data_IF_518281761216
#
_entry.id   IF_518281761216
#
_cell.length_a   1.000
_cell.length_b   1.000
_cell.length_c   1.000
_cell.angle_alpha   90.00
_cell.angle_beta   90.00
_cell.angle_gamma   90.00
#
_symmetry.space_group_name_H-M   'P 1'
#
loop_
_entity.id
_entity.type
_entity.pdbx_description
1 polymer ?
#
# COMPACT_ATOMS: atom_id res chain seq x y z
N UNK A 1 11.03 9.33 20.98
CA UNK A 1 10.48 8.42 20.72
C UNK A 1 9.36 8.63 19.95
N UNK A 2 9.02 7.80 18.42
CA UNK A 2 8.26 8.09 17.46
C UNK A 2 6.90 7.57 17.73
N UNK A 3 6.11 8.06 18.83
CA UNK A 3 4.60 7.35 19.50
C UNK A 3 4.05 6.60 17.83
N UNK A 4 4.05 5.22 18.17
CA UNK A 4 3.04 4.32 16.82
C UNK A 4 1.91 5.32 16.50
N UNK A 5 1.90 6.10 15.47
CA UNK A 5 0.55 6.66 15.13
C UNK A 5 -0.58 5.52 15.31
N UNK A 6 -2.04 6.24 16.46
CA UNK A 6 -2.83 5.07 16.26
C UNK A 6 -3.32 4.88 14.72
N UNK A 7 -3.28 5.86 14.30
CA UNK A 7 -3.81 5.76 12.52
C UNK A 7 -3.24 4.49 12.11
N UNK A 8 -2.15 4.15 12.18
CA UNK A 8 -1.22 3.24 11.27
C UNK A 8 -1.64 1.63 11.89
N UNK A 9 -2.01 1.79 13.02
CA UNK A 9 -2.49 0.63 13.90
C UNK A 9 -3.88 0.33 13.52
N UNK A 10 -4.92 1.24 13.25
CA UNK A 10 -5.72 1.14 12.83
C UNK A 10 -6.29 0.85 11.40
N UNK A 11 -5.34 1.37 10.72
CA UNK A 11 -4.79 1.22 9.31
C UNK A 11 -4.00 -0.05 9.20
N UNK A 12 -4.01 -0.62 9.61
CA UNK A 12 -2.75 -1.82 9.20
C UNK A 12 -3.54 -2.59 8.26
N UNK A 13 -4.71 -3.42 8.67
CA UNK A 13 -5.20 -4.65 7.94
C UNK A 13 -5.83 -3.56 6.28
N UNK A 14 -6.26 -2.64 6.81
CA UNK A 14 -6.71 -1.98 5.46
C UNK A 14 -5.31 -1.87 4.44
N UNK A 15 -4.21 -1.63 4.96
CA UNK A 15 -2.94 -1.01 4.33
C UNK A 15 -2.37 -2.02 3.74
N UNK A 16 -2.63 -3.20 3.99
CA UNK A 16 -2.13 -4.40 3.56
C UNK A 16 -2.90 -4.88 2.99
N UNK A 17 -3.99 -4.62 2.66
CA UNK A 17 -5.38 -5.10 1.66
C UNK A 17 -5.29 -4.30 0.58
N UNK A 18 -4.58 -3.16 0.59
CA UNK A 18 -4.61 -1.71 -0.23
C UNK A 18 -3.16 -2.15 -1.06
N UNK A 19 -2.55 -2.62 -0.20
CA UNK A 19 -1.02 -2.66 -1.06
C UNK A 19 -0.70 -4.28 -1.81
N UNK A 20 -1.84 -5.32 -1.46
CA UNK A 20 -2.15 -6.06 -2.00
C UNK A 20 -3.04 -6.24 -3.12
N UNK A 21 -3.49 -4.98 -3.40
CA UNK A 21 -4.93 -5.26 -4.57
C UNK A 21 -3.78 -4.37 -5.67
N UNK A 22 -2.75 -3.47 -5.48
CA UNK A 22 -1.86 -2.99 -6.06
C UNK A 22 -1.11 -3.88 -7.02
N UNK A 23 -0.74 -4.67 -6.24
CA UNK A 23 0.32 -5.70 -6.93
C UNK A 23 -0.40 -6.79 -7.25
N UNK A 24 -1.07 -7.70 -6.95
CA UNK A 24 -1.91 -8.43 -7.10
C UNK A 24 -2.61 -8.03 -8.61
N UNK A 25 -3.14 -7.03 -8.60
CA UNK A 25 -4.06 -6.26 -9.53
C UNK A 25 -2.93 -5.54 -10.72
N UNK A 26 -1.67 -5.67 -10.31
CA UNK A 26 -0.59 -5.01 -11.60
C UNK A 26 -0.76 -3.70 -11.78
N UNK A 27 -1.64 -2.86 -10.53
CA UNK A 27 -2.01 -1.35 -10.82
C UNK A 27 -0.71 -0.58 -10.99
N UNK A 28 -0.63 0.44 -11.74
CA UNK A 28 0.49 1.42 -11.41
C UNK A 28 0.35 1.92 -10.00
N UNK A 29 1.78 2.67 -9.06
CA UNK A 29 1.85 3.03 -8.16
C UNK A 29 2.29 4.85 -8.35
N UNK A 30 0.73 5.04 -9.08
CA UNK A 30 0.90 6.40 -9.25
C UNK A 30 -0.43 7.02 -8.36
N UNK A 31 -0.05 8.41 -8.15
CA UNK A 31 -1.02 9.22 -6.83
C UNK A 31 -2.31 8.94 -7.62
N UNK A 32 -2.91 8.82 -8.81
CA UNK A 32 -4.51 9.01 -8.84
C UNK A 32 -4.62 7.31 -8.70
N UNK A 33 -4.03 6.02 -8.93
CA UNK A 33 -4.38 5.29 -7.83
C UNK A 33 -4.45 5.01 -6.92
N UNK A 34 -3.44 5.21 -6.23
CA UNK A 34 -3.44 5.31 -4.23
C UNK A 34 -4.71 5.89 -3.92
N UNK A 35 -5.07 7.48 -4.80
CA UNK A 35 -6.19 7.75 -4.36
C UNK A 35 -7.39 7.18 -4.38
N UNK A 36 -7.89 6.80 -5.54
CA UNK A 36 -8.57 5.98 -5.87
C UNK A 36 -9.05 4.37 -5.14
N UNK A 37 -8.14 4.11 -4.75
CA UNK A 37 -7.57 2.92 -3.39
C UNK A 37 -8.67 3.43 -1.98
N UNK A 38 -7.79 4.81 -1.78
CA UNK A 38 -8.10 5.11 -0.26
C UNK A 38 -9.28 5.45 -0.14
N UNK A 39 -10.03 6.50 -1.53
CA UNK A 39 -11.69 6.75 -1.17
C UNK A 39 -12.57 5.45 -1.58
N UNK A 40 -11.90 4.48 -1.56
CA UNK A 40 -12.62 2.89 -1.56
C UNK A 40 -12.52 2.02 -0.38
N UNK A 41 -11.21 2.22 0.68
CA UNK A 41 -10.97 1.57 1.75
C UNK A 41 -11.45 2.49 3.02
N UNK A 42 -11.10 3.74 2.79
CA UNK A 42 -11.73 4.49 4.34
C UNK A 42 -12.43 5.62 4.54
N UNK A 43 -12.92 5.95 5.42
CA UNK A 43 -14.14 7.42 5.41
C UNK A 43 -13.33 8.52 5.39
N UNK A 44 -13.59 9.58 4.44
CA UNK A 44 -13.68 10.61 3.73
C UNK A 44 -12.44 11.47 4.64
N UNK A 45 -12.48 11.77 5.95
CA UNK A 45 -11.96 11.94 6.38
C UNK A 45 -10.27 11.61 6.73
N UNK A 46 -10.27 10.96 6.38
CA UNK A 46 -8.79 10.13 6.80
C UNK A 46 -8.11 9.25 4.98
N UNK A 47 -8.86 9.91 4.12
CA UNK A 47 -8.44 9.56 2.69
C UNK A 47 -7.39 9.93 2.36
N UNK A 48 -6.85 11.38 3.42
CA UNK A 48 -5.47 11.88 2.09
C UNK A 48 -4.37 11.55 3.75
N UNK A 49 -4.84 10.83 4.93
CA UNK A 49 -3.83 10.63 5.42
C UNK A 49 -3.29 8.87 5.16
N UNK A 50 -4.39 8.07 5.10
CA UNK A 50 -4.39 6.97 4.12
C UNK A 50 -3.70 6.27 2.94
N UNK A 51 -3.90 7.64 2.11
CA UNK A 51 -3.10 7.92 0.64
C UNK A 51 -2.13 8.12 0.72
N UNK A 52 -1.16 8.72 1.66
CA UNK A 52 -0.19 9.12 2.49
C UNK A 52 0.87 7.94 2.86
N UNK A 53 0.28 7.43 3.50
CA UNK A 53 0.72 5.93 4.08
C UNK A 53 0.77 4.59 3.12
N UNK A 54 -0.21 4.42 2.26
CA UNK A 54 0.20 3.72 1.00
C UNK A 54 1.09 4.14 0.34
N UNK A 55 0.78 5.75 -0.16
CA UNK A 55 2.47 5.86 -1.08
C UNK A 55 3.52 5.30 -0.26
N UNK A 56 3.78 5.70 0.80
CA UNK A 56 4.68 5.45 1.84
C UNK A 56 5.23 3.67 1.85
N UNK A 57 4.73 3.03 1.75
CA UNK A 57 4.24 1.68 1.88
C UNK A 57 4.22 1.27 0.88
N UNK A 58 4.27 1.45 -0.53
CA UNK A 58 4.53 1.28 -1.81
C UNK A 58 5.75 1.52 -2.41
N UNK A 59 6.40 2.65 -1.89
CA UNK A 59 8.03 3.13 -2.11
C UNK A 59 8.88 2.24 -0.76
N UNK A 60 8.36 1.64 0.40
CA UNK A 60 9.45 0.89 0.71
C UNK A 60 9.19 -0.50 0.45
N UNK A 61 8.34 -0.97 -0.57
CA UNK A 61 8.10 -2.18 -0.57
C UNK A 61 9.21 -2.89 -1.60
N UNK A 62 9.81 -3.92 -0.47
CA UNK A 62 10.62 -4.74 -1.52
C UNK A 62 10.58 -6.14 -0.88
N UNK A 63 11.63 -7.42 -1.50
CA UNK A 63 11.32 -8.14 -0.76
C UNK A 63 11.43 -8.64 0.64
N UNK A 64 12.25 -7.94 1.56
CA UNK A 64 12.57 -8.23 2.95
C UNK A 64 10.73 -7.60 3.32
N UNK A 65 9.90 -7.19 3.32
CA UNK A 65 8.93 -6.35 3.61
C UNK A 65 7.75 -7.05 2.93
N UNK A 66 7.47 -7.97 1.91
CA UNK A 66 6.60 -8.73 1.02
C UNK A 66 5.83 -9.48 2.44
N UNK A 67 6.77 -10.34 3.10
CA UNK A 67 5.84 -11.15 4.27
C UNK A 67 4.76 -10.22 5.36
N UNK A 68 5.03 -9.01 5.07
CA UNK A 68 4.50 -8.00 5.87
C UNK A 68 2.74 -8.30 5.26
N UNK A 69 2.99 -7.84 4.15
CA UNK A 69 1.78 -7.73 3.33
C UNK A 69 1.35 -8.97 2.52
N UNK A 70 2.06 -9.88 3.41
CA UNK A 70 0.99 -11.42 3.03
C UNK A 70 1.46 -11.83 1.00
N UNK A 71 2.23 -10.90 0.57
CA UNK A 71 2.90 -11.11 -0.80
C UNK A 71 3.58 -12.26 -1.15
N UNK A 72 3.69 -12.94 -2.42
CA UNK A 72 4.73 -14.18 -2.62
C UNK A 72 5.52 -13.40 -3.57
N UNK A 73 6.80 -13.57 -3.94
CA UNK A 73 8.04 -12.70 -4.60
C UNK A 73 7.44 -12.76 -5.88
N UNK A 74 7.00 -14.14 -6.56
CA UNK A 74 5.91 -14.01 -7.69
C UNK A 74 5.18 -13.23 -8.45
N UNK A 75 4.54 -12.32 -7.47
CA UNK A 75 3.59 -11.37 -7.60
C UNK A 75 4.38 -9.92 -7.39
N UNK A 76 4.70 -9.70 -6.48
CA UNK A 76 5.97 -8.96 -6.53
C UNK A 76 6.97 -8.60 -7.93
N UNK A 77 7.33 -9.71 -8.09
CA UNK A 77 8.37 -9.35 -9.30
C UNK A 77 7.72 -9.27 -10.60
N UNK A 78 6.08 -9.67 -10.71
CA UNK A 78 5.67 -9.55 -11.57
C UNK A 78 5.16 -8.16 -12.09
N UNK A 79 4.62 -7.43 -10.61
CA UNK A 79 4.06 -5.84 -10.67
C UNK A 79 5.49 -5.21 -11.24
N UNK A 80 6.66 -5.50 -10.54
CA UNK A 80 8.04 -4.48 -10.39
C UNK A 80 8.88 -4.81 -12.25
N UNK A 81 7.93 -5.79 -12.79
CA UNK A 81 8.73 -5.79 -14.12
C UNK A 81 7.96 -5.20 -15.12
N UNK A 82 6.91 -4.19 -14.46
CA UNK A 82 5.42 -3.27 -15.66
C UNK A 82 5.91 -2.25 -14.80
N UNK A 83 6.17 -2.40 -13.45
CA UNK A 83 7.12 -0.69 -12.92
C UNK A 83 8.22 -0.63 -12.23
N UNK A 84 9.23 -0.94 -12.93
CA UNK A 84 10.89 -0.54 -11.98
C UNK A 84 10.67 0.90 -11.91
N UNK A 85 11.29 0.70 -10.41
CA UNK A 85 11.98 2.17 -9.96
C UNK A 85 12.41 3.04 -10.81
#
# INVERSE_FOLDING_TARGET
MVEPDPLKIRYHEALIEAVQSIVKGLLAPAEAVIQQISLETVPRNDHTVFALLLSEALQHLHEGRLARYRLKRSEYAAWRKLYPR
#
